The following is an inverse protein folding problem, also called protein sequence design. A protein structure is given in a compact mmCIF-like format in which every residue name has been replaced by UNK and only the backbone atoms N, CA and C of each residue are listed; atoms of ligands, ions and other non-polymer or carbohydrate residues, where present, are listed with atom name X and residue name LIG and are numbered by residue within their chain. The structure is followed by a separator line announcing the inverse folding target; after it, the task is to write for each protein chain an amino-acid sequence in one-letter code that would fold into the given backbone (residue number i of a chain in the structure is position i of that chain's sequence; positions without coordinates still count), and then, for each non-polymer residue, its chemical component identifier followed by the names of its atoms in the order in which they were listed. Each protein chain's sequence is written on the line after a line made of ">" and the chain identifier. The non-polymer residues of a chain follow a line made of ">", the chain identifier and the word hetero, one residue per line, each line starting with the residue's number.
data_IF_122621694054
#
_entry.id   IF_122621694054
#
_cell.length_a   1.000
_cell.length_b   1.000
_cell.length_c   1.000
_cell.angle_alpha   90.00
_cell.angle_beta   90.00
_cell.angle_gamma   90.00
#
_symmetry.space_group_name_H-M   'P 1'
#
loop_
_entity.id
_entity.type
_entity.pdbx_description
1 polymer ?
#
# COMPACT_ATOMS: atom_id res chain seq x y z
N UNK A 1 -35.77 51.56 9.59
CA UNK A 1 -34.98 51.27 8.28
C UNK A 1 -33.48 50.46 9.35
N UNK A 2 -32.86 51.42 9.87
CA UNK A 2 -31.99 50.83 10.76
C UNK A 2 -32.15 49.92 11.83
N UNK A 3 -33.12 49.46 11.97
CA UNK A 3 -33.49 48.23 13.03
C UNK A 3 -33.72 47.37 11.70
N UNK A 4 -34.05 47.56 10.52
CA UNK A 4 -34.14 46.23 9.74
C UNK A 4 -32.81 45.58 9.47
N UNK A 5 -32.02 46.64 9.04
CA UNK A 5 -30.18 46.48 8.89
C UNK A 5 -29.87 46.04 10.31
N UNK A 6 -29.99 46.09 11.20
CA UNK A 6 -29.48 45.82 12.58
C UNK A 6 -29.94 43.72 13.04
N UNK A 7 -31.54 43.88 12.42
CA UNK A 7 -32.42 42.67 12.68
C UNK A 7 -31.51 41.67 11.43
N UNK A 8 -31.07 42.38 9.96
CA UNK A 8 -30.26 40.84 9.15
C UNK A 8 -29.22 40.66 10.33
N UNK A 9 -28.58 41.57 10.87
CA UNK A 9 -27.02 40.85 11.63
C UNK A 9 -27.84 39.76 12.63
N UNK A 10 -29.00 40.18 13.71
CA UNK A 10 -29.46 39.18 14.72
C UNK A 10 -29.93 37.65 14.41
N UNK A 11 -30.29 38.12 12.94
CA UNK A 11 -31.26 36.83 12.53
C UNK A 11 -30.32 35.91 11.58
N UNK A 12 -29.00 36.77 11.20
CA UNK A 12 -28.23 36.02 10.52
C UNK A 12 -28.67 36.21 9.28
N UNK A 13 -29.65 36.60 8.33
CA UNK A 13 -30.24 36.18 7.29
C UNK A 13 -29.99 37.95 6.41
N UNK A 14 -29.31 37.45 5.20
CA UNK A 14 -28.91 38.53 4.07
C UNK A 14 -30.94 39.02 3.56
N UNK A 15 -31.23 40.00 3.31
CA UNK A 15 -32.49 40.68 2.93
C UNK A 15 -31.79 41.42 1.53
N UNK A 16 -32.79 41.50 0.93
CA UNK A 16 -32.60 41.98 -0.81
C UNK A 16 -33.23 43.93 -0.18
N UNK A 17 -32.39 44.77 -1.43
CA UNK A 17 -33.36 46.09 -1.08
C UNK A 17 -34.61 46.21 -0.73
N UNK A 18 -35.43 45.49 -1.55
CA UNK A 18 -36.79 45.44 -1.84
C UNK A 18 -37.77 44.49 -0.64
N UNK A 19 -36.68 43.84 0.04
CA UNK A 19 -37.76 43.08 1.43
C UNK A 19 -36.98 44.11 2.55
N UNK A 20 -36.00 44.82 2.57
CA UNK A 20 -35.35 46.28 3.64
C UNK A 20 -36.75 47.16 3.46
N UNK A 21 -36.69 47.96 2.44
CA UNK A 21 -37.55 48.90 1.93
C UNK A 21 -39.18 48.61 2.33
N UNK A 22 -39.91 47.17 2.11
CA UNK A 22 -41.00 46.65 2.89
C UNK A 22 -41.31 46.39 3.96
N UNK A 23 -40.16 45.79 4.61
CA UNK A 23 -40.16 45.52 6.06
C UNK A 23 -40.10 46.73 7.05
N UNK A 24 -39.33 47.74 6.82
CA UNK A 24 -39.20 48.95 7.01
C UNK A 24 -40.32 49.84 6.93
N UNK A 25 -41.65 49.35 5.69
CA UNK A 25 -42.72 49.88 5.47
C UNK A 25 -42.42 51.56 5.28
N UNK A 26 -41.33 51.54 4.04
CA UNK A 26 -41.27 52.80 3.18
C UNK A 26 -41.04 52.57 1.59
N UNK A 27 -40.84 53.88 1.48
CA UNK A 27 -41.30 54.01 -0.30
C UNK A 27 -40.33 52.60 -0.91
N UNK A 28 -40.46 51.76 -2.09
CA UNK A 28 -39.16 51.08 -2.71
C UNK A 28 -37.95 52.01 -2.98
N UNK A 29 -38.06 53.19 -3.59
CA UNK A 29 -37.07 54.09 -4.10
C UNK A 29 -36.05 54.82 -2.89
N UNK A 30 -36.64 54.33 -1.69
CA UNK A 30 -35.83 54.92 -0.28
C UNK A 30 -34.34 55.41 0.09
N UNK A 31 -33.80 53.55 -0.70
CA UNK A 31 -32.69 53.09 -0.12
C UNK A 31 -31.97 53.90 -1.15
N UNK A 32 -32.62 54.06 -2.48
CA UNK A 32 -31.68 54.73 -3.52
C UNK A 32 -31.25 56.20 -3.47
N UNK A 33 -32.00 56.63 -2.84
CA UNK A 33 -32.10 58.06 -2.33
C UNK A 33 -30.64 58.52 -1.16
N UNK A 34 -30.69 57.45 -0.34
CA UNK A 34 -30.36 57.21 1.08
C UNK A 34 -29.27 55.92 0.46
N UNK A 35 -27.92 56.52 0.02
CA UNK A 35 -26.67 55.79 -0.27
C UNK A 35 -25.83 55.23 1.36
N UNK A 36 -25.77 56.25 1.71
CA UNK A 36 -25.20 55.60 3.07
C UNK A 36 -26.03 54.33 4.15
N UNK A 37 -27.40 54.17 3.75
CA UNK A 37 -28.05 53.04 4.38
C UNK A 37 -28.40 52.17 3.44
N UNK A 38 -27.72 52.23 2.31
CA UNK A 38 -27.47 51.12 1.27
C UNK A 38 -26.40 50.54 1.40
N UNK A 39 -25.37 51.42 1.43
CA UNK A 39 -23.99 50.79 2.03
C UNK A 39 -23.72 50.06 3.09
N UNK A 40 -24.32 50.56 4.54
CA UNK A 40 -24.50 49.56 5.29
C UNK A 40 -25.13 48.29 5.51
N UNK A 41 -26.46 48.60 4.52
CA UNK A 41 -26.90 47.30 4.20
C UNK A 41 -26.05 46.24 3.14
N UNK A 42 -25.47 46.75 2.04
CA UNK A 42 -24.37 45.87 1.93
C UNK A 42 -22.84 45.41 2.20
N UNK A 43 -22.36 46.39 3.34
CA UNK A 43 -21.49 45.38 4.47
C UNK A 43 -22.13 44.54 4.99
N UNK A 44 -23.18 44.92 5.80
CA UNK A 44 -23.81 43.42 6.35
C UNK A 44 -24.07 42.53 5.42
N UNK A 45 -24.87 42.65 4.51
CA UNK A 45 -24.99 41.42 3.36
C UNK A 45 -23.01 40.72 3.05
N UNK A 46 -22.21 41.42 2.86
CA UNK A 46 -20.96 41.53 2.62
C UNK A 46 -20.10 40.27 4.15
N UNK A 47 -20.61 40.76 4.70
CA UNK A 47 -20.51 40.42 6.63
C UNK A 47 -20.96 38.51 6.61
N UNK A 48 -22.48 38.51 6.26
CA UNK A 48 -22.84 37.47 6.47
C UNK A 48 -22.73 36.12 5.26
N UNK A 49 -22.19 37.15 3.95
CA UNK A 49 -21.62 36.19 2.69
C UNK A 49 -20.54 35.43 3.44
N UNK A 50 -19.25 35.88 3.75
CA UNK A 50 -18.34 35.42 4.48
C UNK A 50 -18.45 34.48 5.65
N UNK A 51 -19.74 35.01 6.62
CA UNK A 51 -20.04 33.98 7.81
C UNK A 51 -20.46 32.90 6.86
N UNK A 52 -21.09 32.45 6.28
CA UNK A 52 -21.55 31.39 5.95
C UNK A 52 -20.40 30.15 5.25
N UNK A 53 -19.75 30.49 4.81
CA UNK A 53 -18.54 28.94 4.59
C UNK A 53 -17.55 28.73 5.50
N UNK A 54 -17.48 29.97 6.39
CA UNK A 54 -16.72 30.17 7.60
C UNK A 54 -17.44 28.87 8.94
N UNK A 55 -19.05 29.38 8.91
CA UNK A 55 -19.86 28.31 9.82
C UNK A 55 -19.92 26.96 9.13
N UNK A 56 -20.01 26.70 7.48
CA UNK A 56 -20.15 25.14 6.84
C UNK A 56 -18.73 24.45 7.33
N UNK A 57 -17.78 25.35 7.70
CA UNK A 57 -16.75 24.56 7.18
C UNK A 57 -16.00 24.14 8.88
N UNK A 58 -16.96 25.22 9.74
CA UNK A 58 -16.55 24.84 11.43
C UNK A 58 -17.46 23.26 11.37
N UNK A 59 -18.76 23.27 10.72
CA UNK A 59 -19.61 22.32 10.71
C UNK A 59 -18.87 20.75 10.38
N UNK A 60 -18.10 20.95 9.03
CA UNK A 60 -17.66 19.98 8.31
C UNK A 60 -16.44 19.81 9.39
N UNK A 61 -15.75 20.17 9.38
CA UNK A 61 -14.79 19.95 10.81
C UNK A 61 -14.95 19.14 11.65
N UNK A 62 -16.26 19.54 12.64
CA UNK A 62 -16.41 18.68 13.89
C UNK A 62 -17.44 17.16 13.61
N UNK A 63 -17.90 17.63 12.08
CA UNK A 63 -18.13 15.47 11.67
C UNK A 63 -17.48 15.01 11.08
N UNK A 64 -15.91 15.66 10.78
CA UNK A 64 -14.64 15.18 10.45
C UNK A 64 -14.47 14.12 12.08
N UNK A 65 -13.95 15.22 12.62
CA UNK A 65 -13.39 14.84 13.76
C UNK A 65 -14.89 13.94 14.77
N UNK A 66 -15.28 13.71 14.71
CA UNK A 66 -16.74 12.78 15.32
C UNK A 66 -16.10 11.72 14.65
N UNK A 67 -15.91 11.44 13.57
CA UNK A 67 -15.68 10.32 11.93
C UNK A 67 -14.53 9.77 12.35
N UNK A 68 -13.07 10.71 12.64
CA UNK A 68 -12.24 10.26 13.38
C UNK A 68 -11.85 9.57 14.61
N UNK A 69 -12.57 10.04 16.12
CA UNK A 69 -12.68 9.48 17.25
C UNK A 69 -13.78 8.00 16.96
N UNK A 70 -14.97 8.09 15.85
CA UNK A 70 -15.28 6.89 15.85
C UNK A 70 -14.52 6.02 14.97
N UNK A 71 -13.63 6.24 14.12
CA UNK A 71 -12.79 5.09 13.00
C UNK A 71 -11.74 4.82 13.93
N UNK A 72 -11.00 5.71 14.32
CA UNK A 72 -10.20 4.99 15.90
C UNK A 72 -10.74 4.05 17.01
N UNK A 73 -11.99 4.42 17.72
CA UNK A 73 -12.21 3.45 18.77
C UNK A 73 -12.36 2.32 17.52
N UNK A 74 -12.60 1.99 15.99
CA UNK A 74 -13.11 1.09 15.35
C UNK A 74 -12.12 0.15 15.23
N UNK A 75 -11.06 0.80 14.70
CA UNK A 75 -9.80 0.01 14.85
C UNK A 75 -9.24 -0.51 15.94
N UNK A 76 -9.25 0.16 16.89
CA UNK A 76 -8.70 -0.50 18.58
C UNK A 76 -9.80 -1.77 18.71
N UNK A 77 -11.12 -1.56 18.39
CA UNK A 77 -11.57 -2.85 18.44
C UNK A 77 -11.54 -3.97 17.71
N UNK A 78 -11.26 -3.43 16.14
CA UNK A 78 -10.45 -5.01 15.56
C UNK A 78 -9.24 -5.09 15.80
N UNK A 79 -8.28 -4.73 16.22
CA UNK A 79 -7.51 -4.88 17.10
C UNK A 79 -7.66 -6.25 17.95
N UNK A 80 -8.41 -5.62 18.85
CA UNK A 80 -8.91 -6.40 20.03
C UNK A 80 -9.49 -7.77 19.79
N UNK A 81 -10.44 -7.40 18.92
CA UNK A 81 -10.69 -8.59 18.01
C UNK A 81 -9.78 -9.82 17.34
N UNK A 82 -8.99 -9.36 16.97
CA UNK A 82 -7.86 -10.27 15.82
C UNK A 82 -7.07 -10.84 17.10
N UNK A 83 -6.70 -10.20 18.21
CA UNK A 83 -5.49 -11.05 19.02
C UNK A 83 -6.43 -12.23 19.88
N UNK A 84 -7.54 -11.58 20.12
CA UNK A 84 -8.99 -12.60 20.71
C UNK A 84 -8.64 -13.83 19.80
N UNK A 85 -8.88 -13.37 18.47
CA UNK A 85 -8.91 -14.21 17.56
C UNK A 85 -7.88 -15.60 17.21
N UNK A 86 -6.47 -14.95 17.54
CA UNK A 86 -5.55 -15.70 17.49
C UNK A 86 -5.28 -16.57 18.99
N UNK A 87 -5.57 -15.87 19.66
CA UNK A 87 -5.42 -16.36 21.40
C UNK A 87 -6.81 -18.06 21.14
N UNK A 88 -7.96 -17.68 20.58
CA UNK A 88 -8.51 -19.04 20.58
C UNK A 88 -8.17 -19.64 19.33
N UNK A 89 -7.44 -19.41 18.50
CA UNK A 89 -6.79 -20.01 17.54
C UNK A 89 -5.53 -21.18 18.00
N UNK A 90 -5.01 -20.46 18.82
CA UNK A 90 -3.86 -21.16 19.74
C UNK A 90 -4.48 -21.85 20.51
N UNK A 91 -5.50 -21.48 21.16
CA UNK A 91 -5.84 -22.38 22.30
C UNK A 91 -6.24 -24.33 21.42
N UNK A 92 -7.14 -23.58 20.78
CA UNK A 92 -7.72 -24.85 19.42
C UNK A 92 -6.85 -25.68 18.77
N UNK A 93 -5.31 -24.82 18.54
CA UNK A 93 -4.18 -25.31 17.89
C UNK A 93 -3.17 -26.64 19.46
N UNK A 94 -3.68 -26.29 20.14
CA UNK A 94 -2.99 -26.81 21.98
C UNK A 94 -4.24 -28.07 22.39
N UNK A 95 -5.32 -27.95 21.68
CA UNK A 95 -6.21 -28.37 22.41
C UNK A 95 -6.22 -30.08 20.91
N UNK A 96 -6.40 -29.91 19.81
CA UNK A 96 -5.94 -30.44 18.55
C UNK A 96 -4.78 -31.60 19.10
N UNK A 97 -3.41 -30.82 19.39
CA UNK A 97 -2.43 -31.58 19.14
C UNK A 97 -2.30 -32.32 20.50
N UNK A 98 -3.19 -31.76 21.31
CA UNK A 98 -3.04 -32.75 22.80
C UNK A 98 -4.10 -34.28 22.63
N UNK A 99 -5.19 -33.76 21.71
CA UNK A 99 -6.00 -34.69 21.31
C UNK A 99 -5.61 -35.69 20.64
N UNK A 100 -4.91 -35.26 19.48
CA UNK A 100 -3.91 -35.95 18.35
C UNK A 100 -2.63 -36.60 18.95
N UNK A 101 -1.93 -36.63 20.25
CA UNK A 101 -1.37 -36.94 20.86
C UNK A 101 -2.04 -38.38 22.04
N UNK A 102 -2.84 -38.10 22.50
CA UNK A 102 -3.61 -38.92 23.17
C UNK A 102 -4.15 -39.67 22.62
N UNK A 103 -4.51 -40.07 21.17
CA UNK A 103 -4.96 -40.50 20.13
C UNK A 103 -3.85 -41.39 19.75
N UNK A 104 -2.70 -40.89 19.25
CA UNK A 104 -1.57 -41.61 18.78
C UNK A 104 -1.02 -42.67 19.95
N UNK A 105 -1.15 -42.27 22.02
CA UNK A 105 -0.41 -43.13 22.34
C UNK A 105 -1.76 -43.90 22.76
N UNK A 106 -3.28 -43.59 22.55
CA UNK A 106 -3.95 -44.93 22.47
C UNK A 106 -3.54 -46.01 21.55
N UNK A 107 -3.22 -45.57 20.33
CA UNK A 107 -2.99 -46.27 19.47
C UNK A 107 -2.01 -47.08 19.32
N UNK A 108 -0.78 -46.47 19.68
CA UNK A 108 0.64 -46.75 20.04
C UNK A 108 0.87 -47.82 21.37
N UNK A 109 -0.22 -47.89 22.13
CA UNK A 109 -0.63 -48.65 23.24
C UNK A 109 -1.55 -50.22 22.05
N UNK A 110 -2.37 -50.20 21.27
CA UNK A 110 -2.85 -50.91 20.56
C UNK A 110 -1.91 -51.32 19.71
N UNK A 111 -0.97 -50.75 18.99
CA UNK A 111 -0.08 -51.34 17.96
C UNK A 111 0.16 -52.47 18.08
N UNK A 112 0.22 -53.85 17.88
CA UNK A 112 1.22 -55.10 17.91
C UNK A 112 3.01 -54.53 16.85
N UNK A 113 3.79 -55.00 17.31
CA UNK A 113 4.41 -55.49 16.22
C UNK A 113 4.86 -55.24 15.03
N UNK A 114 6.23 -53.67 15.02
CA UNK A 114 7.23 -53.29 14.41
C UNK A 114 6.89 -54.16 13.00
N UNK A 115 6.35 -53.51 11.75
CA UNK A 115 6.17 -54.70 10.74
C UNK A 115 7.52 -54.38 9.39
N UNK A 116 8.37 -55.26 9.66
CA UNK A 116 9.20 -55.26 9.32
C UNK A 116 9.53 -54.57 7.45
N UNK A 117 8.58 -55.57 6.84
CA UNK A 117 7.65 -54.86 5.25
C UNK A 117 7.96 -53.65 5.18
N UNK A 118 7.35 -53.06 5.50
CA UNK A 118 7.07 -51.51 5.25
C UNK A 118 8.72 -50.51 5.89
N UNK A 119 9.10 -51.40 6.64
CA UNK A 119 10.78 -50.32 7.13
C UNK A 119 11.41 -50.82 5.88
N UNK A 120 11.49 -51.62 4.64
CA UNK A 120 11.90 -51.88 3.29
C UNK A 120 11.47 -51.31 2.36
N UNK A 121 10.00 -50.83 2.39
CA UNK A 121 9.38 -50.05 1.41
C UNK A 121 9.87 -48.51 1.40
N UNK A 122 10.14 -48.23 2.88
CA UNK A 122 10.47 -46.94 3.61
C UNK A 122 11.80 -46.38 2.66
N UNK A 123 13.02 -47.82 3.22
CA UNK A 123 14.37 -47.69 2.86
C UNK A 123 14.12 -47.56 1.16
N UNK A 124 13.37 -48.29 0.47
CA UNK A 124 13.76 -48.15 -1.11
C UNK A 124 13.24 -46.89 -1.70
N UNK A 125 11.70 -46.43 -0.83
CA UNK A 125 11.75 -45.20 -1.66
C UNK A 125 12.69 -43.83 -1.16
N UNK A 126 13.34 -44.09 -0.15
CA UNK A 126 14.51 -43.06 0.30
C UNK A 126 15.30 -43.08 -0.79
N UNK A 127 15.82 -43.67 -0.98
CA UNK A 127 16.62 -44.50 -2.27
C UNK A 127 16.55 -44.08 -3.66
N UNK A 128 15.30 -44.20 -3.92
CA UNK A 128 14.64 -43.57 -5.29
C UNK A 128 14.62 -42.36 -5.28
N UNK A 129 14.14 -41.38 -4.21
CA UNK A 129 14.21 -40.36 -4.02
C UNK A 129 15.42 -39.18 -4.35
N UNK A 130 16.29 -40.24 -3.17
CA UNK A 130 17.88 -39.84 -3.51
C UNK A 130 18.33 -39.48 -4.73
N UNK A 131 18.47 -40.65 -5.77
CA UNK A 131 18.99 -41.00 -7.03
C UNK A 131 18.04 -39.90 -7.89
N UNK A 132 16.43 -39.35 -7.63
CA UNK A 132 15.98 -38.42 -8.34
C UNK A 132 16.76 -37.08 -7.80
N UNK A 133 16.73 -36.74 -6.98
CA UNK A 133 17.71 -35.72 -6.75
C UNK A 133 18.73 -35.42 -7.27
N UNK A 134 19.71 -36.36 -7.09
CA UNK A 134 20.98 -36.60 -7.82
C UNK A 134 20.35 -36.26 -9.63
N UNK A 135 20.11 -36.52 -10.23
CA UNK A 135 19.65 -37.01 -11.50
C UNK A 135 19.34 -35.60 -12.21
N UNK A 136 18.43 -34.81 -11.17
CA UNK A 136 17.90 -33.43 -11.32
C UNK A 136 19.09 -32.44 -10.90
N UNK A 137 20.22 -32.71 -9.94
CA UNK A 137 21.42 -31.52 -9.85
C UNK A 137 22.35 -31.89 -11.18
N UNK A 138 22.29 -33.50 -11.99
CA UNK A 138 22.90 -33.24 -12.89
C UNK A 138 22.60 -32.73 -14.28
N UNK A 139 21.54 -32.75 -14.66
CA UNK A 139 20.92 -31.96 -15.57
C UNK A 139 20.56 -30.42 -15.80
N UNK A 140 20.95 -29.73 -14.56
CA UNK A 140 21.37 -28.09 -13.88
C UNK A 140 22.26 -28.26 -14.85
N UNK A 141 23.61 -28.94 -14.14
CA UNK A 141 25.07 -29.26 -14.60
C UNK A 141 25.12 -28.87 -15.73
N UNK A 142 24.92 -29.39 -16.64
CA UNK A 142 24.06 -29.96 -18.11
C UNK A 142 24.15 -28.81 -18.56
N UNK A 143 22.70 -28.20 -18.12
CA UNK A 143 22.12 -27.27 -18.73
C UNK A 143 22.99 -25.64 -18.76
N UNK A 144 23.68 -25.24 -17.44
CA UNK A 144 24.93 -24.35 -17.37
C UNK A 144 25.75 -24.59 -18.60
N UNK A 145 26.54 -25.72 -18.72
CA UNK A 145 27.48 -26.04 -19.46
C UNK A 145 27.11 -25.69 -20.58
N UNK A 146 25.97 -26.16 -21.23
CA UNK A 146 25.30 -25.41 -22.59
C UNK A 146 25.00 -24.42 -22.78
N UNK A 147 24.46 -23.47 -21.55
CA UNK A 147 24.56 -22.03 -21.64
C UNK A 147 25.65 -21.47 -21.84
N UNK A 148 26.57 -22.26 -21.55
CA UNK A 148 28.19 -21.11 -20.97
C UNK A 148 29.05 -21.45 -23.08
N UNK A 149 28.98 -22.60 -23.13
CA UNK A 149 28.91 -22.92 -24.49
C UNK A 149 28.51 -21.97 -25.53
N UNK A 150 26.86 -22.00 -25.74
CA UNK A 150 26.30 -20.70 -26.23
C UNK A 150 26.69 -19.52 -26.19
N UNK A 151 27.40 -19.06 -25.08
CA UNK A 151 27.82 -18.10 -24.82
C UNK A 151 28.89 -17.49 -25.87
N UNK A 152 29.81 -18.61 -25.33
CA UNK A 152 31.35 -18.87 -26.13
C UNK A 152 31.09 -18.75 -27.63
N UNK A 153 30.04 -19.87 -27.98
CA UNK A 153 29.59 -19.64 -29.44
C UNK A 153 29.48 -18.29 -29.95
N UNK A 154 28.51 -18.07 -29.50
CA UNK A 154 28.31 -16.59 -30.22
C UNK A 154 29.11 -15.27 -29.56
N UNK A 155 30.12 -15.63 -29.08
CA UNK A 155 31.30 -14.42 -29.00
C UNK A 155 32.27 -14.92 -30.51
N UNK A 156 32.43 -16.14 -30.00
CA UNK A 156 33.61 -16.44 -31.36
C UNK A 156 32.80 -16.17 -32.99
N UNK A 157 31.26 -16.18 -32.97
CA UNK A 157 30.73 -15.61 -34.17
C UNK A 157 30.90 -14.15 -34.40
N UNK A 158 30.18 -13.47 -33.22
CA UNK A 158 30.47 -12.37 -33.05
C UNK A 158 31.69 -11.36 -33.33
N UNK A 159 32.65 -11.68 -32.21
CA UNK A 159 34.42 -11.27 -32.96
C UNK A 159 34.64 -11.39 -34.14
N UNK A 160 34.30 -12.20 -35.13
CA UNK A 160 34.57 -12.16 -36.38
C UNK A 160 34.30 -10.97 -37.66
N UNK A 161 33.42 -9.91 -36.85
CA UNK A 161 33.03 -8.94 -37.79
C UNK A 161 33.62 -7.42 -37.81
N UNK A 162 34.40 -7.44 -36.39
CA UNK A 162 35.35 -6.10 -36.18
C UNK A 162 36.43 -6.19 -37.04
N UNK A 163 36.78 -6.25 -38.03
CA UNK A 163 38.15 -5.85 -38.32
C UNK A 163 38.27 -4.91 -39.27
N UNK A 164 38.12 -3.42 -39.31
CA UNK A 164 38.93 -2.54 -40.21
C UNK A 164 40.22 -2.20 -40.01
N UNK A 165 41.05 -2.17 -40.86
CA UNK A 165 42.50 -1.21 -41.06
C UNK A 165 42.75 -0.33 -40.28
N UNK A 166 44.32 -0.59 -40.53
CA UNK A 166 45.10 0.47 -39.93
C UNK A 166 46.22 0.81 -39.58
N UNK A 167 47.52 0.32 -39.25
CA UNK A 167 48.26 1.03 -38.43
C UNK A 167 49.85 0.70 -37.83
N UNK A 168 50.41 0.52 -39.14
CA UNK A 168 52.11 0.06 -38.57
C UNK A 168 52.24 1.48 -37.94
N UNK A 169 53.86 0.99 -37.20
CA UNK A 169 54.79 1.71 -37.80
C UNK A 169 55.66 0.49 -36.96
N UNK A 170 56.70 -0.43 -37.63
CA UNK A 170 57.88 0.43 -38.14
C UNK A 170 58.78 0.36 -37.04
N UNK A 171 60.31 -0.06 -37.39
CA UNK A 171 61.32 0.20 -37.09
C UNK A 171 62.32 0.54 -35.82
N UNK A 172 63.03 -0.07 -35.29
CA UNK A 172 63.86 0.51 -34.63
C UNK A 172 64.80 -1.03 -33.80
N UNK A 173 65.46 -1.40 -34.00
CA UNK A 173 66.96 -1.80 -33.46
C UNK A 173 67.26 -2.59 -32.16
N UNK A 174 67.76 -3.86 -32.26
CA UNK A 174 69.54 -4.22 -31.87
C UNK A 174 69.56 -3.99 -30.36
N UNK A 175 70.29 -4.84 -30.14
CA UNK A 175 71.63 -5.50 -30.04
C UNK A 175 72.04 -6.72 -29.24
N UNK A 176 72.23 -7.92 -29.73
CA UNK A 176 73.75 -8.28 -28.99
C UNK A 176 73.89 -9.13 -27.53
N UNK A 177 74.25 -10.63 -27.75
CA UNK A 177 75.19 -11.32 -26.76
C UNK A 177 74.47 -12.24 -25.94
N UNK A 178 74.78 -13.41 -26.07
CA UNK A 178 76.15 -14.38 -25.83
C UNK A 178 75.68 -15.75 -25.63
N UNK A 179 76.39 -17.01 -26.31
CA UNK A 179 76.98 -17.26 -26.37
C UNK A 179 78.08 -18.16 -25.79
N UNK A 180 77.76 -19.37 -25.46
CA UNK A 180 78.24 -20.51 -25.32
C UNK A 180 78.40 -21.65 -26.25
#
# INVERSE_FOLDING_TARGET
>A
MLDVIAGMRKTRTPLSDAEITRRAGVNPQYLQRHRDLKAEAEVVRAHLADSRPRAAAAQAARKEAALQVENRMLLEQNQALRKDLETARSELRSIRTRDLTAAARGDLAVLPHRDPALEELRRERDQALAVGRCAEADLVALRRVVQRLMAENTRLLGGQTDAPGGGSPSVGQEALGSGA
#
